data_IF_033766966470
#
_entry.id   IF_033766966470
#
_cell.length_a   1.000
_cell.length_b   1.000
_cell.length_c   1.000
_cell.angle_alpha   90.00
_cell.angle_beta   90.00
_cell.angle_gamma   90.00
#
_symmetry.space_group_name_H-M   'P 1'
#
loop_
_entity.id
_entity.type
_entity.pdbx_description
1 polymer ?
#
# COMPACT_ATOMS: atom_id res chain seq x y z
N UNK A 1 16.68 17.87 5.78
CA UNK A 1 15.32 17.97 6.12
C UNK A 1 15.53 17.62 7.70
N UNK A 2 14.50 19.00 7.64
CA UNK A 2 13.37 18.40 9.05
C UNK A 2 12.45 17.62 8.85
N UNK A 3 12.18 17.16 10.53
CA UNK A 3 11.13 16.59 10.75
C UNK A 3 9.70 17.47 10.43
N UNK A 4 8.53 16.82 10.71
CA UNK A 4 7.11 17.65 10.51
C UNK A 4 7.33 17.89 12.33
N UNK A 5 6.70 19.30 12.42
CA UNK A 5 6.45 19.76 13.74
C UNK A 5 5.59 18.50 14.84
N UNK A 6 4.71 17.64 14.25
CA UNK A 6 4.02 16.89 15.41
C UNK A 6 3.72 16.30 14.30
N UNK A 7 3.86 14.11 14.78
CA UNK A 7 3.86 13.03 14.27
C UNK A 7 2.73 12.75 13.38
N UNK A 8 1.71 13.61 14.23
CA UNK A 8 0.43 13.25 13.30
C UNK A 8 0.25 13.48 11.69
N UNK A 9 1.07 14.71 11.32
CA UNK A 9 1.53 15.06 9.82
C UNK A 9 2.15 13.80 8.97
N UNK A 10 2.22 13.10 9.47
CA UNK A 10 2.84 12.11 8.31
C UNK A 10 1.88 11.17 7.89
N UNK A 11 2.29 10.62 6.67
CA UNK A 11 1.49 9.62 6.04
C UNK A 11 1.98 8.88 5.05
N UNK A 12 1.40 7.67 4.32
CA UNK A 12 1.93 7.12 3.65
C UNK A 12 1.32 6.54 2.48
N UNK A 13 1.81 6.74 1.02
CA UNK A 13 1.13 6.53 -0.16
C UNK A 13 1.66 5.20 -1.36
N UNK A 14 0.45 5.04 -1.44
CA UNK A 14 0.45 4.31 -2.73
C UNK A 14 0.36 4.55 -3.78
N UNK A 15 1.85 4.70 -4.65
CA UNK A 15 1.36 5.43 -5.82
C UNK A 15 2.61 4.88 -7.18
N UNK A 16 1.59 5.27 -8.11
CA UNK A 16 2.06 4.98 -9.51
C UNK A 16 2.29 5.68 -10.24
N UNK A 17 4.20 5.52 -10.94
CA UNK A 17 4.19 6.74 -11.87
C UNK A 17 4.49 5.83 -13.37
N UNK A 18 4.93 6.70 -14.31
CA UNK A 18 4.48 6.88 -15.68
C UNK A 18 6.03 7.73 -15.71
N UNK A 19 7.38 7.01 -16.53
CA UNK A 19 8.48 7.71 -16.78
C UNK A 19 8.63 7.50 -18.52
N UNK A 20 8.76 8.27 -18.62
CA UNK A 20 9.74 8.50 -19.84
C UNK A 20 10.92 9.02 -19.98
N UNK A 21 11.75 7.92 -19.86
CA UNK A 21 13.37 8.08 -20.25
C UNK A 21 14.11 8.48 -21.10
N UNK A 22 13.43 9.48 -22.20
CA UNK A 22 13.34 9.34 -23.62
C UNK A 22 13.29 11.01 -23.28
N UNK A 23 12.37 11.52 -22.51
CA UNK A 23 12.20 12.78 -22.42
C UNK A 23 12.24 13.63 -21.25
N UNK A 24 13.13 12.44 -20.69
CA UNK A 24 13.56 12.86 -19.00
C UNK A 24 12.13 13.42 -18.25
N UNK A 25 10.86 12.77 -18.08
CA UNK A 25 9.76 13.54 -17.45
C UNK A 25 9.55 12.33 -16.69
N UNK A 26 8.55 12.40 -15.52
CA UNK A 26 8.05 11.64 -14.64
C UNK A 26 6.37 12.28 -14.26
N UNK A 27 5.45 11.65 -14.41
CA UNK A 27 3.82 11.51 -14.11
C UNK A 27 3.64 10.26 -13.44
N UNK A 28 3.03 11.53 -11.95
CA UNK A 28 2.75 10.91 -11.19
C UNK A 28 0.97 10.07 -11.92
N UNK A 29 0.34 8.82 -11.87
CA UNK A 29 -0.99 8.75 -12.69
C UNK A 29 -1.62 8.22 -11.76
N UNK A 30 -1.32 7.53 -10.55
CA UNK A 30 -2.68 7.30 -9.75
C UNK A 30 -1.39 7.43 -8.23
N UNK A 31 -2.65 7.74 -6.96
CA UNK A 31 -2.41 7.56 -5.40
C UNK A 31 -3.36 7.03 -4.56
N UNK A 32 -3.04 6.52 -3.17
CA UNK A 32 -3.97 6.43 -2.47
C UNK A 32 -3.06 6.87 -1.20
N UNK A 33 -4.15 7.14 -0.18
CA UNK A 33 -3.52 6.98 1.62
C UNK A 33 -2.78 8.58 2.18
N UNK A 34 -2.83 9.29 0.85
CA UNK A 34 -3.12 10.24 2.24
C UNK A 34 -3.95 11.42 3.18
N UNK A 35 -5.02 11.20 2.00
CA UNK A 35 -5.85 11.29 2.73
C UNK A 35 -6.16 10.72 4.36
N UNK A 36 -6.02 9.58 4.29
CA UNK A 36 -5.95 8.69 5.53
C UNK A 36 -4.88 9.20 6.51
N UNK A 37 -4.60 10.11 6.06
CA UNK A 37 -3.24 10.88 7.41
C UNK A 37 -2.70 9.93 8.03
N UNK A 38 -2.08 10.05 9.94
CA UNK A 38 -1.54 9.29 10.84
C UNK A 38 -2.17 7.61 10.80
N UNK A 39 -3.46 7.69 10.81
CA UNK A 39 -4.00 6.50 10.88
C UNK A 39 -3.81 5.68 9.79
N UNK A 40 -3.61 5.86 8.65
CA UNK A 40 -3.16 4.87 7.58
C UNK A 40 -1.77 5.18 7.10
N UNK A 41 -0.82 5.63 8.44
CA UNK A 41 0.81 5.76 8.28
C UNK A 41 1.50 4.56 9.13
N UNK A 42 1.96 3.77 7.95
CA UNK A 42 2.98 3.16 7.85
C UNK A 42 4.63 3.70 7.95
N UNK A 43 5.05 3.67 9.15
CA UNK A 43 6.66 4.37 9.32
C UNK A 43 7.53 3.38 8.48
N UNK A 44 7.32 1.95 8.44
CA UNK A 44 8.05 0.99 8.09
C UNK A 44 7.66 0.02 7.28
N UNK A 45 7.89 -1.69 6.59
CA UNK A 45 7.69 -1.86 5.81
C UNK A 45 6.72 -1.90 4.81
N UNK A 46 5.75 -2.63 5.02
CA UNK A 46 4.45 -2.66 3.63
C UNK A 46 5.18 -2.39 2.31
N UNK A 47 3.84 -2.67 0.94
CA UNK A 47 4.42 -3.05 -0.10
C UNK A 47 3.02 -2.86 -0.91
N UNK A 48 3.35 -2.29 -1.96
CA UNK A 48 2.61 -1.96 -2.90
C UNK A 48 2.57 -2.38 -4.84
N UNK A 49 2.18 -3.29 -5.52
CA UNK A 49 2.02 -4.57 -6.44
C UNK A 49 0.94 -4.44 -7.67
N UNK A 50 1.24 -4.01 -8.74
CA UNK A 50 -0.21 -3.96 -9.86
C UNK A 50 -0.05 -5.81 -10.22
N UNK A 51 -1.09 -6.18 -9.85
CA UNK A 51 -1.51 -7.01 -10.41
C UNK A 51 -2.27 -7.63 -11.59
N UNK A 52 -1.22 -8.44 -12.56
CA UNK A 52 -2.14 -8.41 -14.22
C UNK A 52 -3.02 -9.39 -14.60
N UNK A 53 -3.35 -9.74 -13.32
CA UNK A 53 -4.72 -11.23 -14.08
C UNK A 53 -5.80 -10.36 -13.36
N UNK A 54 -6.16 -9.47 -13.13
CA UNK A 54 -7.10 -8.26 -12.54
C UNK A 54 -7.18 -7.00 -12.73
N UNK A 55 -6.27 -6.76 -13.79
CA UNK A 55 -5.80 -5.10 -13.71
C UNK A 55 -5.96 -4.61 -12.73
N UNK A 56 -5.17 -5.12 -11.63
CA UNK A 56 -5.53 -4.27 -10.27
C UNK A 56 -4.59 -3.53 -9.28
N UNK A 57 -4.21 -3.03 -8.40
CA UNK A 57 -3.19 -2.83 -7.37
C UNK A 57 -3.60 -2.98 -6.20
N UNK A 58 -2.26 -4.26 -5.60
CA UNK A 58 -2.55 -4.83 -4.01
C UNK A 58 -1.65 -3.60 -3.33
N UNK A 59 -2.39 -3.13 -2.36
CA UNK A 59 -1.72 -2.41 -1.38
C UNK A 59 -1.71 -3.17 0.32
N UNK A 60 -0.62 -3.32 0.50
CA UNK A 60 -0.34 -3.23 2.29
C UNK A 60 0.55 -2.93 3.01
N UNK A 61 -0.64 -2.12 3.90
CA UNK A 61 -0.15 -1.29 4.71
C UNK A 61 0.28 -2.39 6.52
N UNK A 62 1.41 -2.55 6.19
CA UNK A 62 2.23 -3.26 7.28
C UNK A 62 1.85 -2.77 8.73
N UNK A 63 2.42 -1.99 8.87
CA UNK A 63 2.45 -1.16 10.00
C UNK A 63 1.42 0.27 10.89
N UNK A 64 0.28 0.35 9.56
CA UNK A 64 -0.52 1.11 10.03
C UNK A 64 -0.95 1.22 11.51
N UNK A 65 -1.14 2.66 11.85
CA UNK A 65 -1.43 3.00 13.26
C UNK A 65 -0.68 2.41 14.19
N UNK A 66 0.57 2.06 14.20
CA UNK A 66 1.51 1.69 14.81
C UNK A 66 2.07 2.56 15.61
N UNK A 67 2.17 4.09 14.94
CA UNK A 67 2.61 5.57 15.58
C UNK A 67 0.94 6.08 16.32
N UNK A 68 0.41 6.14 15.95
CA UNK A 68 -1.45 6.85 16.87
C UNK A 68 -1.48 6.08 18.22
N UNK A 69 -1.49 4.27 18.26
CA UNK A 69 -2.36 3.34 18.99
C UNK A 69 -1.14 3.03 19.74
N UNK A 70 -0.45 2.90 18.91
CA UNK A 70 1.20 1.90 19.73
C UNK A 70 0.56 0.55 19.64
N UNK A 71 -0.33 0.49 18.52
CA UNK A 71 -1.13 -1.03 18.13
C UNK A 71 -1.06 -1.02 16.99
N UNK A 72 -0.42 -1.78 16.32
CA UNK A 72 -0.06 -1.87 14.73
C UNK A 72 -1.86 -2.61 14.46
N UNK A 73 -2.18 -2.08 12.96
CA UNK A 73 -3.74 -2.79 12.62
C UNK A 73 -3.18 -2.87 11.18
N UNK A 74 -2.35 -3.91 10.68
CA UNK A 74 -2.41 -4.04 9.01
C UNK A 74 -3.59 -4.23 8.47
N UNK A 75 -3.32 -3.66 6.97
CA UNK A 75 -4.34 -3.58 5.89
C UNK A 75 -3.99 -4.19 4.81
N UNK A 76 -4.81 -5.05 4.17
CA UNK A 76 -4.40 -5.38 2.69
C UNK A 76 -5.60 -4.36 1.96
N UNK A 77 -5.58 -4.26 0.69
CA UNK A 77 -6.40 -3.66 0.03
C UNK A 77 -6.16 -4.00 -1.48
N UNK A 78 -6.65 -4.22 -2.30
CA UNK A 78 -7.26 -4.49 -3.42
C UNK A 78 -7.62 -3.21 -4.05
N UNK A 79 -7.44 -2.78 -5.22
CA UNK A 79 -8.03 -1.67 -6.18
C UNK A 79 -7.79 -2.24 -7.41
N UNK A 80 -8.83 -1.98 -8.38
CA UNK A 80 -9.57 -1.82 -9.78
C UNK A 80 -8.24 -0.71 -10.26
N UNK A 81 -7.69 -0.91 -11.58
CA UNK A 81 -6.95 0.17 -12.13
C UNK A 81 -7.87 1.37 -11.63
N UNK A 82 -6.26 2.51 -11.29
CA UNK A 82 -7.38 3.82 -11.79
C UNK A 82 -8.27 4.20 -10.46
N UNK A 83 -9.11 3.08 -9.94
CA UNK A 83 -9.73 3.53 -8.84
C UNK A 83 -9.17 4.07 -7.70
N UNK A 84 -10.35 4.79 -6.76
CA UNK A 84 -9.82 5.52 -5.45
C UNK A 84 -10.78 4.59 -4.28
N UNK A 85 -11.73 4.27 -4.60
CA UNK A 85 -11.97 3.22 -3.42
C UNK A 85 -11.47 1.76 -4.08
N UNK A 86 -11.14 0.83 -2.76
CA UNK A 86 -10.97 -0.80 -2.77
C UNK A 86 -12.33 -1.32 -2.73
N UNK A 87 -11.64 -2.63 -3.68
CA UNK A 87 -12.69 -3.22 -4.21
C UNK A 87 -12.30 -4.90 -3.18
N UNK A 88 -11.53 -4.54 -2.35
CA UNK A 88 -11.17 -5.33 -1.05
C UNK A 88 -10.52 -4.39 0.09
N UNK A 89 -10.68 -4.48 1.11
CA UNK A 89 -10.21 -4.13 2.09
C UNK A 89 -10.28 -5.67 3.32
N UNK A 90 -9.40 -5.97 4.09
CA UNK A 90 -9.13 -6.88 4.89
C UNK A 90 -8.53 -5.86 6.08
N UNK A 91 -8.36 -5.79 7.27
CA UNK A 91 -7.95 -5.12 8.32
C UNK A 91 -7.55 -6.25 9.05
N UNK A 92 -6.67 -6.26 9.65
CA UNK A 92 -5.90 -7.21 10.60
C UNK A 92 -6.10 -6.73 12.08
N UNK A 93 -6.44 -7.42 13.06
CA UNK A 93 -6.26 -7.28 14.15
C UNK A 93 -5.50 -8.19 15.13
N UNK A 94 -5.23 -7.76 16.06
CA UNK A 94 -4.04 -8.45 16.58
C UNK A 94 -2.84 -9.55 16.24
N UNK A 95 -2.71 -9.33 15.04
CA UNK A 95 -1.44 -9.86 14.09
C UNK A 95 0.05 -8.79 14.56
N UNK A 96 0.15 -7.53 15.33
CA UNK A 96 1.06 -7.17 15.74
C UNK A 96 1.91 -6.48 14.36
N UNK A 97 3.42 -6.52 14.13
CA UNK A 97 3.87 -5.88 13.45
C UNK A 97 3.97 -6.87 11.76
N UNK A 98 3.57 -6.21 10.97
CA UNK A 98 3.42 -6.36 9.46
C UNK A 98 4.59 -6.60 8.79
N UNK A 99 5.26 -7.35 7.88
CA UNK A 99 6.25 -7.28 7.08
C UNK A 99 5.95 -6.52 5.38
N UNK A 100 5.41 -7.38 4.66
CA UNK A 100 5.10 -7.93 3.47
C UNK A 100 3.76 -8.92 3.27
N UNK A 101 2.54 -8.53 2.60
CA UNK A 101 1.77 -9.20 2.37
C UNK A 101 1.13 -9.46 0.29
N UNK A 102 1.49 -10.72 0.14
CA UNK A 102 1.32 -11.09 -1.63
C UNK A 102 0.38 -11.67 -1.77
N UNK A 103 -0.48 -11.88 -3.12
CA UNK A 103 -1.38 -12.24 -3.01
C UNK A 103 -1.15 -14.04 -3.94
N UNK A 104 -0.98 -15.10 -3.70
CA UNK A 104 -1.03 -16.09 -4.74
C UNK A 104 -2.14 -16.89 -5.05
N UNK A 105 -1.22 -17.50 -6.06
CA UNK A 105 -1.68 -18.32 -7.47
C UNK A 105 -1.80 -19.78 -7.11
N UNK A 106 -3.01 -20.09 -6.67
CA UNK A 106 -2.63 -21.88 -6.33
C UNK A 106 -2.27 -22.44 -7.69
N UNK A 107 -2.61 -22.19 -8.92
CA UNK A 107 -2.34 -22.62 -10.10
C UNK A 107 -0.87 -22.23 -10.25
N UNK A 108 -0.67 -21.16 -10.50
CA UNK A 108 1.03 -20.65 -10.32
C UNK A 108 1.83 -22.00 -9.26
N UNK A 109 1.78 -21.68 -7.97
CA UNK A 109 2.19 -22.53 -6.91
C UNK A 109 1.97 -24.03 -7.53
N UNK A 110 1.26 -25.06 -8.01
CA UNK A 110 1.17 -26.13 -8.24
C UNK A 110 0.71 -26.92 -9.32
N UNK A 111 0.76 -26.19 -10.39
CA UNK A 111 0.51 -26.35 -11.80
C UNK A 111 1.96 -26.95 -12.48
N UNK A 112 2.39 -28.05 -12.59
CA UNK A 112 3.57 -28.17 -12.80
C UNK A 112 3.70 -28.44 -14.64
N UNK A 113 3.15 -27.48 -15.37
CA UNK A 113 3.11 -27.44 -16.78
C UNK A 113 3.97 -26.18 -17.05
#
# INVERSE_FOLDING_TARGET
>A
MEQPAIASMKYSRAVVYKIDQKKMTIQQVWEYGKDRGSDWFSPITSIVEYQKDKDSIVVYSATAELGNKGKPAPELLEFNWGAKEPSLQIKFEGAGLGYQAMPISLEKAFNKK
#
